data_IF_965947865825
#
_entry.id   IF_965947865825
#
_cell.length_a   1.000
_cell.length_b   1.000
_cell.length_c   1.000
_cell.angle_alpha   90.00
_cell.angle_beta   90.00
_cell.angle_gamma   90.00
#
_symmetry.space_group_name_H-M   'P 1'
#
loop_
_entity.id
_entity.type
_entity.pdbx_description
1 polymer ?
#
# COMPACT_ATOMS: atom_id res chain seq x y z
N UNK A 1 14.05 4.17 -23.79
CA UNK A 1 13.35 3.67 -23.28
C UNK A 1 11.61 4.18 -23.01
N UNK A 2 10.59 2.91 -22.93
CA UNK A 2 9.51 2.87 -23.44
C UNK A 2 8.91 3.78 -22.07
N UNK A 3 8.32 4.49 -22.40
CA UNK A 3 7.29 5.34 -21.75
C UNK A 3 6.06 4.59 -20.96
N UNK A 4 5.73 3.54 -21.77
CA UNK A 4 5.12 2.44 -21.23
C UNK A 4 5.65 1.76 -20.00
N UNK A 5 7.12 1.41 -20.00
CA UNK A 5 7.92 1.02 -19.02
C UNK A 5 7.52 1.52 -17.45
N UNK A 6 7.88 2.82 -17.88
CA UNK A 6 8.19 4.54 -16.94
C UNK A 6 6.66 4.18 -16.16
N UNK A 7 5.26 4.25 -16.74
CA UNK A 7 4.21 3.76 -16.62
C UNK A 7 3.69 2.77 -15.57
N UNK A 8 3.90 1.51 -15.91
CA UNK A 8 4.07 0.56 -15.58
C UNK A 8 4.63 0.14 -14.13
N UNK A 9 6.12 0.69 -14.25
CA UNK A 9 6.81 0.97 -12.79
C UNK A 9 6.49 2.00 -11.94
N UNK A 10 5.57 2.80 -12.25
CA UNK A 10 5.01 3.91 -11.38
C UNK A 10 3.94 3.22 -10.80
N UNK A 11 2.91 2.40 -11.44
CA UNK A 11 1.95 2.00 -10.82
C UNK A 11 1.95 0.41 -10.10
N UNK A 12 2.76 0.00 -10.32
CA UNK A 12 3.14 -1.07 -9.21
C UNK A 12 4.24 -0.62 -8.30
N UNK A 13 4.66 0.37 -7.86
CA UNK A 13 5.16 1.04 -6.73
C UNK A 13 4.13 1.89 -6.07
N UNK A 14 3.15 2.29 -6.81
CA UNK A 14 1.79 3.17 -6.09
C UNK A 14 0.92 1.94 -5.27
N UNK A 15 0.80 1.14 -5.89
CA UNK A 15 0.39 -0.26 -5.67
C UNK A 15 0.51 -0.67 -4.66
N UNK A 16 1.55 -1.21 -4.85
CA UNK A 16 2.60 -1.81 -3.42
C UNK A 16 2.57 -0.99 -1.97
N UNK A 17 2.68 -0.01 -2.20
CA UNK A 17 2.59 1.24 -0.82
C UNK A 17 0.96 1.27 -0.62
N UNK A 18 0.34 1.51 -1.71
CA UNK A 18 -1.62 1.32 -0.90
C UNK A 18 -1.30 -0.18 -0.42
N UNK A 19 -0.85 -1.26 -0.41
CA UNK A 19 -1.45 -2.44 0.08
C UNK A 19 -0.47 -2.49 1.48
N UNK A 20 0.58 -1.87 1.59
CA UNK A 20 1.38 -1.99 2.71
C UNK A 20 0.71 -1.31 3.80
N UNK A 21 0.37 0.02 3.57
CA UNK A 21 -0.70 0.94 3.93
C UNK A 21 -1.81 0.38 4.38
N UNK A 22 -2.53 -0.57 3.90
CA UNK A 22 -4.09 -0.84 3.79
C UNK A 22 -3.84 -1.70 5.05
N UNK A 23 -2.82 -2.52 4.73
CA UNK A 23 -2.68 -3.71 5.70
C UNK A 23 -2.07 -3.01 7.26
N UNK A 24 -1.23 -2.67 7.83
CA UNK A 24 -0.68 -2.03 8.29
C UNK A 24 -1.96 -0.84 9.09
N UNK A 25 -2.28 -0.27 8.63
CA UNK A 25 -3.48 0.44 8.64
C UNK A 25 -4.55 -0.58 9.45
N UNK A 26 -4.60 -1.00 9.33
CA UNK A 26 -5.52 -2.47 9.62
C UNK A 26 -5.55 -2.81 10.75
N UNK A 27 -4.42 -3.36 10.87
CA UNK A 27 -3.41 -4.34 11.70
C UNK A 27 -3.73 -2.68 13.37
N UNK A 28 -3.25 -1.87 12.84
CA UNK A 28 -3.39 -0.53 13.88
C UNK A 28 -5.17 -0.09 14.56
N UNK A 29 -5.80 -0.22 13.73
CA UNK A 29 -7.50 -0.19 14.29
C UNK A 29 -7.75 -1.51 14.58
N UNK A 30 -7.52 -2.47 14.24
CA UNK A 30 -7.54 -3.74 15.15
C UNK A 30 -6.96 -3.86 16.71
N UNK A 31 -5.92 -3.28 16.57
CA UNK A 31 -5.16 -3.31 17.72
C UNK A 31 -5.69 -2.14 19.00
N UNK A 32 -5.94 -1.65 18.29
CA UNK A 32 -6.77 -0.48 19.34
C UNK A 32 -7.86 -0.64 19.65
N UNK A 33 -9.26 -1.49 18.53
CA UNK A 33 -9.87 -1.95 19.24
C UNK A 33 -10.11 -2.87 20.07
N UNK A 34 -9.14 -3.87 20.21
CA UNK A 34 -8.91 -5.11 21.19
C UNK A 34 -8.04 -4.46 22.36
N UNK A 35 -7.50 -2.94 22.32
CA UNK A 35 -6.85 -2.66 23.69
C UNK A 35 -7.52 -2.14 24.45
N UNK A 36 -9.16 -1.15 23.81
CA UNK A 36 -10.46 -0.45 24.60
C UNK A 36 -11.05 -1.86 24.92
#
# INVERSE_FOLDING_TARGET
>A
MSSKYAVWLAFFLNLSFAIVEFIAGGIFVSSAVLAD
#
